data_IF_602971398811
#
_entry.id   IF_602971398811
#
_cell.length_a   1.000
_cell.length_b   1.000
_cell.length_c   1.000
_cell.angle_alpha   90.00
_cell.angle_beta   90.00
_cell.angle_gamma   90.00
#
_symmetry.space_group_name_H-M   'P 1'
#
loop_
_entity.id
_entity.type
_entity.pdbx_description
1 polymer ?
#
# COMPACT_ATOMS: atom_id res chain seq x y z
N UNK A 1 -20.63 2.72 10.87
CA UNK A 1 -19.28 2.02 10.62
C UNK A 1 -19.47 1.51 9.63
N UNK A 2 -18.65 1.87 8.85
CA UNK A 2 -18.41 0.83 7.30
C UNK A 2 -18.24 -1.18 7.77
N UNK A 3 -18.62 -1.52 6.66
CA UNK A 3 -18.33 -2.72 6.60
C UNK A 3 -18.04 -3.11 5.84
N UNK A 4 -18.66 -2.76 4.50
CA UNK A 4 -17.93 -3.28 2.95
C UNK A 4 -17.33 -1.69 2.39
N UNK A 5 -16.35 -2.04 1.54
CA UNK A 5 -15.86 -1.13 0.87
C UNK A 5 -16.64 -1.78 -0.68
N UNK A 6 -17.39 -1.21 -1.59
CA UNK A 6 -17.61 -1.24 -2.75
C UNK A 6 -16.53 -0.42 -4.05
N UNK A 7 -16.24 -1.03 -5.10
CA UNK A 7 -15.67 -0.59 -6.05
C UNK A 7 -15.91 -0.03 -7.50
N UNK A 8 -15.90 0.85 -8.22
CA UNK A 8 -16.39 0.65 -9.49
C UNK A 8 -15.04 0.28 -9.98
N UNK A 9 -15.20 -0.38 -11.07
CA UNK A 9 -13.66 -0.51 -12.34
C UNK A 9 -13.58 0.41 -12.86
N UNK A 10 -14.27 0.53 -14.25
CA UNK A 10 -13.69 1.19 -15.53
C UNK A 10 -13.83 2.83 -14.86
N UNK A 11 -12.32 3.18 -15.00
CA UNK A 11 -11.89 4.84 -14.89
C UNK A 11 -12.14 5.22 -13.74
N UNK A 12 -12.41 4.05 -12.18
CA UNK A 12 -11.86 4.12 -11.51
C UNK A 12 -10.83 2.87 -10.78
N UNK A 13 -10.65 1.50 -11.15
CA UNK A 13 -9.76 1.11 -10.56
C UNK A 13 -8.95 0.63 -12.43
N UNK A 14 -9.22 1.27 -13.22
CA UNK A 14 -8.75 1.02 -14.78
C UNK A 14 -8.97 1.97 -15.32
N UNK A 15 -8.02 2.29 -16.40
CA UNK A 15 -8.09 3.22 -17.48
C UNK A 15 -8.99 2.31 -18.43
N UNK A 16 -10.33 2.87 -18.97
CA UNK A 16 -11.25 2.11 -19.72
C UNK A 16 -10.78 1.84 -20.82
N UNK A 17 -10.08 3.14 -21.62
CA UNK A 17 -9.46 2.95 -22.70
C UNK A 17 -8.17 2.25 -23.34
N UNK A 18 -7.13 1.53 -21.93
CA UNK A 18 -6.01 0.72 -22.09
C UNK A 18 -6.32 -0.09 -21.32
N UNK A 19 -7.44 -0.78 -20.36
CA UNK A 19 -7.81 -2.05 -19.88
C UNK A 19 -6.65 -2.41 -18.69
N UNK A 20 -5.84 -1.25 -18.51
CA UNK A 20 -4.84 -1.20 -17.69
C UNK A 20 -5.52 -0.50 -15.91
N UNK A 21 -4.37 -1.32 -14.80
CA UNK A 21 -4.67 -0.57 -13.58
C UNK A 21 -4.16 0.81 -13.70
N UNK A 22 -4.73 1.63 -12.99
CA UNK A 22 -4.66 3.06 -12.97
C UNK A 22 -3.25 2.75 -11.68
N UNK A 23 -2.40 3.55 -11.17
CA UNK A 23 -1.07 3.24 -11.23
C UNK A 23 -1.30 3.26 -9.51
N UNK A 24 -0.13 2.28 -8.68
CA UNK A 24 -0.58 1.90 -7.09
C UNK A 24 -2.03 1.37 -6.60
N UNK A 25 -2.62 1.18 -8.08
CA UNK A 25 -4.19 0.27 -6.96
C UNK A 25 -3.42 -1.02 -6.44
N UNK A 26 -2.95 -1.61 -7.22
CA UNK A 26 -2.59 -3.31 -6.71
C UNK A 26 -2.31 -3.31 -5.33
N UNK A 27 -1.22 -1.96 -4.87
CA UNK A 27 -0.28 -2.16 -3.71
C UNK A 27 -1.22 -1.08 -2.95
N UNK A 28 -2.53 -0.34 -3.33
CA UNK A 28 -3.25 -0.06 -2.04
C UNK A 28 -4.81 -0.82 -2.04
N UNK A 29 -4.87 -1.55 -3.16
CA UNK A 29 -5.82 -3.13 -2.85
C UNK A 29 -4.86 -3.83 -2.03
N UNK A 30 -3.89 -4.67 -2.26
CA UNK A 30 -3.17 -5.16 -1.42
C UNK A 30 -2.66 -4.84 0.45
N UNK A 31 -3.17 -3.33 0.72
CA UNK A 31 -3.37 -2.72 1.72
C UNK A 31 -4.69 -2.88 2.47
N UNK A 32 -5.20 -2.58 1.80
CA UNK A 32 -6.81 -2.62 1.85
C UNK A 32 -7.54 -4.00 2.64
N UNK A 33 -6.91 -5.25 1.63
CA UNK A 33 -7.32 -6.60 2.30
C UNK A 33 -6.78 -6.43 4.06
N UNK A 34 -5.94 -5.70 4.38
CA UNK A 34 -5.49 -5.96 5.19
C UNK A 34 -6.29 -5.34 6.40
N UNK A 35 -7.39 -4.53 5.91
CA UNK A 35 -8.12 -3.81 7.22
C UNK A 35 -9.40 -4.72 7.53
N UNK A 36 -9.25 -4.22 9.03
CA UNK A 36 -10.29 -4.08 10.08
C UNK A 36 -11.12 -3.21 10.38
N UNK A 37 -12.62 -3.75 9.94
CA UNK A 37 -12.78 -2.51 11.07
C UNK A 37 -13.71 -2.46 12.28
N UNK A 38 -14.19 -1.52 13.29
CA UNK A 38 -13.99 -1.40 14.54
C UNK A 38 -14.76 -2.58 15.23
N UNK A 39 -15.32 -3.08 15.05
CA UNK A 39 -15.60 -4.87 15.12
C UNK A 39 -14.54 -5.53 15.21
N UNK A 40 -13.38 -5.10 14.87
CA UNK A 40 -12.24 -6.70 14.29
C UNK A 40 -12.69 -7.36 13.15
N UNK A 41 -13.52 -6.88 12.81
CA UNK A 41 -13.86 -7.98 11.25
C UNK A 41 -13.44 -7.50 10.03
N UNK A 42 -13.12 -8.36 9.48
CA UNK A 42 -12.15 -8.27 7.90
C UNK A 42 -13.16 -7.46 7.11
N UNK A 43 -12.25 -5.92 6.65
CA UNK A 43 -13.49 -5.45 5.64
C UNK A 43 -13.76 -6.18 4.45
N UNK A 44 -15.11 -5.90 3.96
CA UNK A 44 -15.13 -6.43 2.90
C UNK A 44 -15.41 -6.08 1.67
N UNK A 45 -13.96 -5.99 0.87
CA UNK A 45 -13.78 -5.35 -0.47
C UNK A 45 -14.59 -5.80 -1.41
N UNK A 46 -15.37 -5.29 -2.34
CA UNK A 46 -16.80 -5.82 -3.34
C UNK A 46 -16.08 -4.88 -4.58
N UNK A 47 -16.46 -5.45 -5.51
CA UNK A 47 -16.53 -4.70 -7.15
C UNK A 47 -17.86 -4.72 -7.83
N UNK A 48 -18.38 -4.16 -7.59
CA UNK A 48 -19.70 -3.35 -8.31
C UNK A 48 -19.38 -2.50 -9.59
N UNK A 49 -19.83 -3.18 -11.18
CA UNK A 49 -19.60 -2.58 -12.23
C UNK A 49 -21.07 -2.72 -13.05
N UNK A 50 -21.35 -1.86 -14.24
CA UNK A 50 -22.32 -1.86 -14.86
C UNK A 50 -21.22 -2.43 -16.21
N UNK A 51 -22.53 -3.69 -16.40
CA UNK A 51 -21.46 -4.66 -17.55
C UNK A 51 -23.02 -5.11 -18.18
N UNK A 52 -22.52 -5.51 -19.30
CA UNK A 52 -23.54 -6.34 -20.65
C UNK A 52 -24.63 -6.74 -19.61
N UNK A 53 -25.77 -6.34 -20.24
CA UNK A 53 -27.60 -6.78 -19.75
C UNK A 53 -27.74 -7.65 -20.67
N UNK A 54 -27.56 -9.07 -21.00
CA UNK A 54 -28.36 -9.98 -22.26
C UNK A 54 -29.35 -9.84 -22.35
N UNK A 55 -30.35 -9.90 -23.05
CA UNK A 55 -31.65 -9.91 -23.35
C UNK A 55 -31.78 -11.60 -24.75
N UNK A 56 -32.76 -12.65 -24.13
CA UNK A 56 -33.10 -12.16 -22.67
C UNK A 56 -32.25 -12.86 -21.44
N UNK A 57 -32.67 -12.06 -20.31
CA UNK A 57 -31.93 -12.51 -19.43
C UNK A 57 -31.87 -13.68 -18.75
N UNK A 58 -31.73 -14.93 -19.19
CA UNK A 58 -31.50 -16.33 -18.98
C UNK A 58 -30.21 -16.69 -17.83
N UNK A 59 -30.45 -17.60 -16.81
CA UNK A 59 -29.44 -17.72 -16.32
C UNK A 59 -27.70 -18.14 -16.81
N UNK A 60 -27.90 -18.93 -17.86
CA UNK A 60 -26.76 -19.14 -18.68
C UNK A 60 -26.29 -17.88 -19.13
N UNK A 61 -27.25 -17.17 -19.60
CA UNK A 61 -26.63 -16.02 -20.39
C UNK A 61 -25.80 -14.45 -19.23
N UNK A 62 -26.49 -14.89 -18.10
CA UNK A 62 -26.00 -14.50 -16.52
C UNK A 62 -24.57 -14.97 -16.49
N UNK A 63 -24.23 -16.39 -16.74
CA UNK A 63 -23.29 -16.78 -16.68
C UNK A 63 -22.04 -16.71 -17.33
N UNK A 64 -22.55 -16.56 -18.85
CA UNK A 64 -21.39 -16.14 -19.88
C UNK A 64 -20.94 -14.83 -19.57
N UNK A 65 -21.66 -14.22 -19.91
CA UNK A 65 -21.42 -12.59 -19.26
C UNK A 65 -20.34 -12.17 -18.08
N UNK A 66 -20.94 -13.02 -17.16
CA UNK A 66 -19.88 -13.09 -15.89
C UNK A 66 -18.60 -13.50 -16.15
N UNK A 67 -18.72 -14.94 -16.74
CA UNK A 67 -17.02 -15.65 -17.16
C UNK A 67 -16.64 -14.73 -17.77
N UNK A 68 -16.84 -13.53 -18.93
CA UNK A 68 -16.13 -12.69 -19.69
C UNK A 68 -15.64 -11.46 -19.22
N UNK A 69 -16.73 -11.01 -18.27
CA UNK A 69 -15.75 -10.06 -16.91
C UNK A 69 -14.82 -10.28 -16.25
N UNK A 70 -14.68 -11.81 -15.76
CA UNK A 70 -13.67 -12.90 -14.91
C UNK A 70 -12.64 -12.20 -15.66
N UNK A 71 -12.73 -12.35 -17.42
CA UNK A 71 -11.76 -12.80 -17.99
C UNK A 71 -10.67 -11.08 -17.99
N UNK A 72 -11.71 -10.01 -18.28
CA UNK A 72 -11.06 -9.08 -18.04
C UNK A 72 -10.56 -8.51 -16.66
N UNK A 73 -11.28 -9.16 -15.68
CA UNK A 73 -10.16 -8.89 -14.03
C UNK A 73 -8.82 -9.67 -14.41
N UNK A 74 -8.86 -10.97 -15.08
CA UNK A 74 -8.03 -11.61 -14.82
C UNK A 74 -6.68 -10.96 -15.91
N UNK A 75 -6.81 -10.59 -17.11
CA UNK A 75 -6.31 -9.06 -18.08
C UNK A 75 -5.63 -8.46 -16.82
N UNK A 76 -6.14 -8.00 -15.99
CA UNK A 76 -5.98 -6.61 -15.11
C UNK A 76 -4.93 -6.72 -13.96
N UNK A 77 -4.92 -8.37 -13.61
CA UNK A 77 -4.57 -8.87 -12.37
C UNK A 77 -4.72 -8.51 -11.56
N UNK A 78 -6.33 -7.95 -11.63
CA UNK A 78 -7.00 -7.57 -10.22
C UNK A 78 -7.88 -8.47 -9.95
N UNK A 79 -8.26 -9.55 -10.13
CA UNK A 79 -8.88 -10.33 -9.78
C UNK A 79 -8.68 -10.92 -8.39
N UNK A 80 -7.82 -11.80 -8.22
CA UNK A 80 -7.15 -11.90 -6.58
C UNK A 80 -7.80 -11.18 -5.59
N UNK A 81 -8.37 -9.77 -5.52
CA UNK A 81 -8.54 -8.89 -4.36
C UNK A 81 -10.05 -9.24 -4.30
N UNK A 82 -11.19 -10.17 -5.25
CA UNK A 82 -12.37 -10.22 -4.99
C UNK A 82 -12.59 -11.85 -5.29
N UNK A 83 -11.70 -12.36 -4.71
CA UNK A 83 -11.96 -13.65 -4.48
C UNK A 83 -13.07 -14.20 -3.31
N UNK A 84 -13.31 -14.53 -3.41
CA UNK A 84 -14.52 -15.25 -3.94
C UNK A 84 -14.95 -14.87 -5.19
N UNK A 85 -14.81 -14.81 -5.95
CA UNK A 85 -15.46 -14.07 -7.38
C UNK A 85 -17.33 -14.12 -7.13
N UNK A 86 -17.90 -14.97 -7.06
CA UNK A 86 -19.25 -15.47 -6.66
C UNK A 86 -19.84 -14.36 -5.45
N UNK A 87 -18.90 -14.00 -4.82
CA UNK A 87 -19.87 -13.53 -3.54
C UNK A 87 -19.38 -11.72 -3.48
N UNK A 88 -18.02 -11.56 -4.02
CA UNK A 88 -17.35 -9.89 -4.10
C UNK A 88 -17.50 -9.20 -5.63
N UNK A 89 -17.58 -9.89 -6.02
CA UNK A 89 -18.40 -9.00 -7.68
C UNK A 89 -19.45 -8.82 -8.39
N UNK A 90 -19.91 -8.48 -7.88
CA UNK A 90 -21.08 -7.85 -9.03
C UNK A 90 -21.46 -7.22 -9.78
N UNK A 91 -22.67 -7.63 -10.67
CA UNK A 91 -22.86 -6.67 -11.95
C UNK A 91 -24.20 -6.57 -11.90
N UNK A 92 -24.53 -5.57 -12.88
CA UNK A 92 -25.80 -4.74 -13.16
C UNK A 92 -26.38 -6.25 -14.08
N UNK A 93 -25.84 -7.26 -14.27
CA UNK A 93 -26.32 -8.47 -15.27
C UNK A 93 -26.85 -9.00 -14.01
N UNK A 94 -26.31 -9.19 -12.81
CA UNK A 94 -26.66 -9.95 -11.62
C UNK A 94 -28.11 -9.16 -10.78
N UNK A 95 -28.22 -8.17 -10.96
CA UNK A 95 -28.87 -7.19 -10.03
C UNK A 95 -30.15 -6.81 -10.85
N UNK A 96 -30.06 -6.58 -12.07
CA UNK A 96 -31.09 -6.58 -12.99
C UNK A 96 -31.51 -4.88 -13.11
N UNK A 97 -30.15 -4.14 -12.37
CA UNK A 97 -30.23 -2.79 -12.13
C UNK A 97 -28.91 -2.21 -12.49
N UNK A 98 -28.78 -0.94 -13.16
CA UNK A 98 -27.69 -0.66 -13.41
C UNK A 98 -27.39 0.64 -12.27
N UNK A 99 -25.83 1.23 -11.94
CA UNK A 99 -26.12 2.44 -10.72
C UNK A 99 -26.46 3.19 -12.21
N UNK A 100 -26.45 4.02 -10.89
CA UNK A 100 -26.79 4.01 -9.07
C UNK A 100 -28.32 3.36 -8.66
N UNK A 101 -28.90 2.57 -9.33
CA UNK A 101 -30.22 2.11 -8.50
C UNK A 101 -29.53 1.16 -7.35
N UNK A 102 -30.11 1.40 -6.29
CA UNK A 102 -30.37 0.97 -4.85
C UNK A 102 -30.03 -0.81 -5.34
N UNK A 103 -30.50 -1.17 -5.70
CA UNK A 103 -31.07 -2.74 -5.98
C UNK A 103 -29.31 -3.47 -6.46
N UNK A 104 -28.67 -2.44 -7.38
CA UNK A 104 -26.99 -3.14 -7.33
C UNK A 104 -26.52 -3.19 -6.51
N UNK A 105 -26.68 -2.31 -5.50
CA UNK A 105 -25.80 -2.23 -4.29
C UNK A 105 -26.18 -3.08 -3.22
N UNK A 106 -27.51 -3.27 -2.90
CA UNK A 106 -28.14 -4.13 -2.06
C UNK A 106 -27.78 -5.63 -2.62
N UNK A 107 -27.70 -6.15 -3.86
CA UNK A 107 -27.51 -6.96 -4.32
C UNK A 107 -26.08 -7.59 -4.27
N UNK A 108 -24.83 -6.69 -4.30
CA UNK A 108 -23.53 -7.51 -3.74
C UNK A 108 -23.69 -6.91 -2.13
N UNK A 109 -24.49 -6.38 -1.65
CA UNK A 109 -24.18 -6.58 0.01
C UNK A 109 -24.72 -8.17 0.30
N UNK A 110 -25.83 -8.49 -0.17
CA UNK A 110 -26.68 -9.84 0.22
C UNK A 110 -25.21 -10.67 -0.08
N UNK A 111 -24.80 -10.78 -1.91
CA UNK A 111 -23.87 -11.78 -2.64
C UNK A 111 -22.63 -12.14 -1.40
N UNK A 112 -21.66 -10.83 -0.83
CA UNK A 112 -20.65 -10.94 -0.10
C UNK A 112 -21.11 -11.31 1.49
N UNK A 113 -22.00 -11.36 1.56
CA UNK A 113 -22.50 -12.20 3.31
C UNK A 113 -22.61 -10.61 4.32
N UNK A 114 -22.78 -9.78 3.81
CA UNK A 114 -22.70 -8.52 4.70
C UNK A 114 -23.92 -8.00 5.56
N UNK A 115 -24.19 -8.85 6.73
CA UNK A 115 -25.65 -8.28 7.82
C UNK A 115 -24.98 -6.72 7.86
N UNK A 116 -26.08 -5.57 6.94
CA UNK A 116 -26.29 -4.38 7.35
C UNK A 116 -27.13 -3.96 5.90
N UNK A 117 -27.20 -2.28 6.07
CA UNK A 117 -27.82 -1.67 5.26
C UNK A 117 -26.64 -0.49 4.31
N UNK A 118 -26.77 -0.34 3.37
CA UNK A 118 -26.14 0.59 2.57
C UNK A 118 -25.32 1.79 3.43
N UNK A 119 -25.82 2.85 4.31
CA UNK A 119 -25.37 3.41 5.18
C UNK A 119 -24.25 2.85 6.13
N UNK A 120 -23.56 1.48 5.48
CA UNK A 120 -22.63 1.13 6.25
C UNK A 120 -21.65 0.21 5.21
N UNK A 121 -21.60 0.97 3.50
CA UNK A 121 -20.65 0.95 2.30
C UNK A 121 -20.34 2.18 2.82
N UNK A 122 -18.63 1.84 1.79
CA UNK A 122 -18.15 3.24 1.20
C UNK A 122 -17.77 2.56 -0.04
N UNK A 123 -18.35 3.80 -1.21
CA UNK A 123 -18.11 3.37 -2.45
C UNK A 123 -17.64 4.45 -3.52
N UNK A 124 -16.80 3.88 -4.17
CA UNK A 124 -15.75 4.54 -4.75
C UNK A 124 -15.67 4.37 -6.56
N UNK A 125 -15.82 5.94 -7.06
CA UNK A 125 -16.26 5.49 -8.40
C UNK A 125 -15.66 7.29 -8.47
N UNK A 126 -15.32 7.44 -10.30
CA UNK A 126 -15.26 8.78 -11.08
C UNK A 126 -16.30 9.25 -11.46
N UNK A 127 -17.68 8.77 -11.27
CA UNK A 127 -18.55 9.49 -11.47
C UNK A 127 -19.60 10.20 -10.56
N UNK A 128 -19.86 11.42 -10.73
CA UNK A 128 -20.48 12.64 -9.70
C UNK A 128 -21.79 12.35 -9.66
N UNK A 129 -22.49 12.08 -10.64
CA UNK A 129 -23.71 11.60 -10.83
C UNK A 129 -23.92 10.10 -9.30
N UNK A 130 -23.12 9.61 -9.91
CA UNK A 130 -23.57 7.81 -9.08
C UNK A 130 -22.99 8.77 -7.67
N UNK A 131 -21.90 9.43 -7.21
CA UNK A 131 -21.69 10.17 -5.67
C UNK A 131 -23.26 10.37 -5.20
N UNK A 132 -23.41 11.56 -5.83
CA UNK A 132 -24.54 11.60 -5.53
C UNK A 132 -25.82 11.36 -5.00
N UNK A 133 -25.99 10.33 -6.12
CA UNK A 133 -27.32 9.28 -6.05
C UNK A 133 -26.89 8.24 -4.33
N UNK A 134 -25.68 8.03 -4.29
CA UNK A 134 -25.48 6.92 -3.34
C UNK A 134 -25.23 7.80 -1.93
N UNK A 135 -24.78 8.83 -1.65
CA UNK A 135 -24.95 9.57 -0.84
C UNK A 135 -26.52 9.95 -0.49
N UNK A 136 -27.58 9.48 -1.20
CA UNK A 136 -28.93 9.93 -0.57
C UNK A 136 -29.84 8.47 -0.35
N UNK A 137 -28.50 7.35 -0.70
CA UNK A 137 -28.88 5.97 0.20
C UNK A 137 -28.04 5.92 1.19
N UNK A 138 -27.54 7.05 1.78
CA UNK A 138 -26.95 7.19 3.09
C UNK A 138 -25.31 6.39 3.26
N UNK A 139 -24.84 5.96 1.71
CA UNK A 139 -23.71 5.74 2.02
C UNK A 139 -22.60 6.87 2.24
N UNK A 140 -21.46 5.97 2.53
CA UNK A 140 -20.21 7.14 2.08
C UNK A 140 -19.48 6.64 1.16
N UNK A 141 -19.23 7.84 0.28
CA UNK A 141 -18.68 8.40 -1.17
C UNK A 141 -16.87 8.29 -1.14
N UNK A 142 -16.16 7.81 -2.13
CA UNK A 142 -14.82 8.67 -1.95
C UNK A 142 -15.27 8.75 -3.84
N UNK A 143 -14.83 9.96 -4.30
CA UNK A 143 -14.66 9.92 -5.53
C UNK A 143 -13.15 10.15 -6.58
N UNK A 144 -13.19 9.18 -7.39
CA UNK A 144 -11.71 8.90 -7.78
C UNK A 144 -11.44 10.24 -9.22
N UNK A 145 -10.34 11.04 -9.24
CA UNK A 145 -10.34 11.99 -10.01
C UNK A 145 -10.63 13.33 -9.06
N UNK A 146 -10.97 13.64 -7.91
CA UNK A 146 -11.76 15.12 -7.17
C UNK A 146 -11.55 14.41 -5.76
N UNK A 147 -11.66 13.71 -4.87
CA UNK A 147 -11.31 13.61 -3.25
C UNK A 147 -9.99 12.97 -3.72
N UNK A 148 -9.60 12.18 -4.20
CA UNK A 148 -8.51 11.31 -4.92
C UNK A 148 -7.85 11.46 -6.04
N UNK A 149 -6.48 11.30 -6.83
CA UNK A 149 -6.08 11.45 -7.79
C UNK A 149 -5.20 10.23 -7.93
N UNK A 150 -4.83 9.50 -7.05
CA UNK A 150 -3.64 8.49 -6.61
C UNK A 150 -4.04 7.25 -5.60
N UNK A 151 -4.18 5.99 -6.10
CA UNK A 151 -4.32 5.49 -5.38
C UNK A 151 -3.42 5.06 -4.17
N UNK A 152 -2.40 5.62 -4.25
CA UNK A 152 -2.05 5.66 -3.20
C UNK A 152 -2.07 6.38 -1.86
N UNK A 153 -3.17 7.28 -1.94
CA UNK A 153 -4.29 8.05 -1.61
C UNK A 153 -5.04 7.02 -0.47
N UNK A 154 -5.83 6.30 -1.09
CA UNK A 154 -6.75 5.78 -1.28
C UNK A 154 -7.03 4.94 0.06
N UNK A 155 -6.06 4.15 0.87
CA UNK A 155 -5.84 3.29 1.70
C UNK A 155 -6.44 4.52 3.53
N UNK A 156 -5.61 5.66 3.00
CA UNK A 156 -5.64 6.36 4.05
C UNK A 156 -6.95 6.65 4.49
N UNK A 157 -8.06 7.50 3.03
CA UNK A 157 -8.85 7.97 3.56
C UNK A 157 -9.90 7.03 3.70
N UNK A 158 -10.18 5.92 3.10
CA UNK A 158 -10.41 4.46 3.60
C UNK A 158 -11.11 4.16 5.13
N UNK A 159 -9.42 3.94 6.16
CA UNK A 159 -9.72 4.07 7.20
C UNK A 159 -10.25 4.85 7.84
N UNK A 160 -10.05 6.21 7.53
CA UNK A 160 -10.67 7.67 8.18
C UNK A 160 -12.05 7.22 8.26
N UNK A 161 -12.64 6.44 7.16
CA UNK A 161 -14.34 6.28 7.18
C UNK A 161 -14.74 5.04 7.67
N UNK A 162 -13.93 3.71 8.24
CA UNK A 162 -13.98 2.95 8.51
C UNK A 162 -14.33 2.65 10.21
N UNK A 163 -13.44 3.88 10.68
CA UNK A 163 -14.53 4.07 11.93
C UNK A 163 -13.43 3.41 13.09
N UNK A 164 -12.08 3.05 12.81
CA UNK A 164 -10.99 2.44 13.24
C UNK A 164 -9.77 3.09 13.23
N UNK A 165 -9.03 3.72 14.24
CA UNK A 165 -7.88 4.50 14.48
C UNK A 165 -7.05 3.03 15.13
N UNK A 166 -7.66 1.77 14.67
CA UNK A 166 -6.95 0.81 15.07
C UNK A 166 -5.85 0.37 14.67
N UNK A 167 -4.51 0.51 15.55
CA UNK A 167 -3.13 -0.15 15.37
C UNK A 167 -2.94 -0.71 14.09
N UNK A 168 -3.34 -2.00 13.58
CA UNK A 168 -3.47 -2.26 12.00
C UNK A 168 -3.44 -1.16 10.63
N UNK A 169 -4.62 -0.82 10.91
CA UNK A 169 -5.37 -0.19 9.93
C UNK A 169 -3.94 1.17 9.43
N UNK A 170 -4.02 1.62 10.30
CA UNK A 170 -2.49 3.07 10.80
C UNK A 170 -1.33 2.14 10.32
N UNK A 171 -0.93 1.27 11.14
CA UNK A 171 0.47 0.62 10.20
C UNK A 171 0.50 0.11 8.93
N UNK A 172 -0.78 -0.30 8.37
CA UNK A 172 -0.61 -0.71 7.04
C UNK A 172 -0.91 0.74 6.04
N UNK A 173 -1.24 1.71 6.57
CA UNK A 173 -0.96 2.92 5.26
C UNK A 173 0.46 3.42 5.53
N UNK A 174 0.97 3.43 6.78
CA UNK A 174 2.61 4.21 7.04
C UNK A 174 3.76 3.23 7.01
N UNK A 175 3.33 2.25 6.86
CA UNK A 175 5.08 1.49 6.35
C UNK A 175 4.79 1.50 4.91
N UNK A 176 4.43 1.00 3.97
CA UNK A 176 4.49 1.59 2.34
C UNK A 176 5.08 3.00 2.22
N UNK A 177 4.34 3.78 2.92
CA UNK A 177 4.59 5.73 2.65
C UNK A 177 6.29 5.57 3.18
N UNK A 178 6.30 5.35 4.57
CA UNK A 178 7.91 5.05 5.11
C UNK A 178 8.98 4.45 4.47
N UNK A 179 8.42 3.07 3.62
CA UNK A 179 9.51 2.54 2.84
C UNK A 179 10.08 3.14 1.02
N UNK A 180 8.98 3.96 1.19
CA UNK A 180 9.39 5.17 -0.50
C UNK A 180 9.98 5.91 0.00
N UNK A 181 10.39 6.66 1.12
CA UNK A 181 11.53 7.61 1.98
C UNK A 181 12.84 6.76 2.49
N UNK A 182 13.21 5.18 2.22
CA UNK A 182 13.86 4.72 2.68
C UNK A 182 13.90 4.21 3.52
N UNK A 183 12.92 4.25 4.86
CA UNK A 183 12.56 4.15 6.08
C UNK A 183 11.69 2.73 6.13
N UNK A 184 12.27 2.00 7.02
CA UNK A 184 12.43 0.35 6.90
C UNK A 184 11.52 0.27 8.34
N UNK A 185 10.10 0.32 8.99
CA UNK A 185 9.51 0.42 10.14
C UNK A 185 9.28 -0.38 10.53
N UNK A 186 10.26 -0.31 11.84
CA UNK A 186 10.73 -1.74 12.98
C UNK A 186 9.89 -2.22 13.87
N UNK A 187 9.44 -0.97 14.89
CA UNK A 187 8.20 -0.94 16.11
C UNK A 187 7.57 0.25 15.97
N UNK A 188 6.00 0.33 16.56
CA UNK A 188 5.97 1.31 16.55
C UNK A 188 5.39 1.69 18.51
N UNK A 189 5.50 2.66 18.67
CA UNK A 189 5.60 3.37 20.08
C UNK A 189 3.79 4.10 20.36
N UNK A 190 3.56 4.77 19.05
CA UNK A 190 2.71 5.25 19.39
C UNK A 190 1.87 5.86 18.08
N UNK A 191 0.95 5.31 17.75
CA UNK A 191 0.15 5.52 16.49
C UNK A 191 -1.07 6.12 16.45
N UNK A 192 -1.15 7.02 16.15
CA UNK A 192 -2.77 7.68 15.78
C UNK A 192 -3.41 7.55 13.95
N UNK A 193 -4.60 7.67 13.55
CA UNK A 193 -4.83 7.93 12.53
C UNK A 193 -3.85 8.93 11.66
N UNK A 194 -3.22 9.58 11.78
CA UNK A 194 -2.46 10.68 11.07
C UNK A 194 -0.92 10.84 11.86
N UNK A 195 -0.66 9.71 12.67
CA UNK A 195 0.84 10.33 12.96
C UNK A 195 1.40 8.81 13.52
N UNK A 196 2.90 8.95 13.60
CA UNK A 196 2.99 7.86 14.06
C UNK A 196 4.79 8.18 14.43
N UNK A 197 5.14 7.21 15.72
CA UNK A 197 6.53 7.41 16.24
C UNK A 197 6.78 5.94 16.56
N UNK A 198 8.29 5.99 16.05
CA UNK A 198 8.22 4.58 16.48
C UNK A 198 9.96 3.87 16.27
N UNK A 199 10.14 2.72 15.65
CA UNK A 199 11.50 2.85 15.46
C UNK A 199 12.20 2.31 13.96
N UNK A 200 12.75 2.59 13.25
CA UNK A 200 12.96 2.25 11.41
C UNK A 200 14.58 2.06 11.63
N UNK A 201 14.92 0.96 10.38
CA UNK A 201 16.54 1.34 9.97
C UNK A 201 16.06 2.23 8.70
N UNK A 202 17.04 3.52 8.33
CA UNK A 202 17.64 4.16 7.44
C UNK A 202 19.19 4.16 7.41
N UNK A 203 19.49 4.48 6.17
CA UNK A 203 20.60 4.82 5.64
C UNK A 203 21.17 5.99 6.20
N UNK A 204 22.51 6.12 7.01
CA UNK A 204 22.54 7.45 8.07
C UNK A 204 24.11 7.20 7.33
N UNK A 205 24.28 8.64 7.25
CA UNK A 205 25.62 9.05 6.53
C UNK A 205 26.59 9.56 7.74
N UNK A 206 27.56 8.90 7.99
CA UNK A 206 28.84 8.70 9.02
C UNK A 206 29.57 10.11 8.66
N UNK A 207 29.73 11.32 9.57
CA UNK A 207 30.32 12.53 9.06
C UNK A 207 32.11 12.25 10.35
N UNK A 208 32.81 11.63 9.89
CA UNK A 208 33.86 11.61 10.91
C UNK A 208 35.18 12.06 10.27
N UNK A 209 36.22 12.89 10.32
CA UNK A 209 37.17 12.76 9.45
C UNK A 209 38.15 11.84 10.17
N UNK A 210 37.99 10.76 11.09
CA UNK A 210 38.97 9.85 11.75
C UNK A 210 38.57 8.81 10.54
N UNK A 211 37.18 8.54 10.05
CA UNK A 211 37.15 7.51 8.59
C UNK A 211 38.06 7.86 7.29
N UNK A 212 38.75 8.80 7.56
CA UNK A 212 39.33 8.73 6.12
C UNK A 212 38.94 8.60 4.71
N UNK A 213 39.41 7.73 3.94
CA UNK A 213 38.77 7.56 2.45
C UNK A 213 37.01 6.90 3.02
N UNK A 214 36.86 6.81 4.47
CA UNK A 214 35.01 6.08 4.15
C UNK A 214 34.49 7.63 5.18
N UNK A 215 34.98 8.91 4.78
CA UNK A 215 34.05 9.95 5.48
C UNK A 215 33.26 9.88 4.09
N UNK A 216 32.07 9.96 5.01
CA UNK A 216 30.36 10.29 4.12
C UNK A 216 30.18 8.86 4.14
N UNK A 217 30.38 7.86 4.26
CA UNK A 217 29.84 6.28 4.08
C UNK A 217 28.78 6.49 4.81
N UNK A 218 27.78 5.66 4.29
CA UNK A 218 26.36 5.61 4.66
C UNK A 218 26.14 3.80 5.11
N UNK A 219 25.52 3.87 6.35
CA UNK A 219 25.43 2.67 7.45
C UNK A 219 23.91 2.74 7.66
N UNK A 220 23.12 0.81 7.58
CA UNK A 220 21.87 1.19 7.82
C UNK A 220 22.00 1.40 9.42
N UNK A 221 21.49 2.26 9.98
CA UNK A 221 21.17 2.37 11.39
C UNK A 221 19.82 2.22 12.09
N UNK A 222 19.28 1.70 13.32
CA UNK A 222 18.20 2.02 13.69
C UNK A 222 18.29 4.16 14.01
N UNK A 223 16.95 4.20 13.69
CA UNK A 223 16.40 5.87 13.89
C UNK A 223 15.00 5.36 14.58
N UNK A 224 15.05 6.82 15.23
CA UNK A 224 13.80 6.86 15.89
C UNK A 224 13.12 7.91 14.72
N UNK A 225 11.96 7.44 14.52
CA UNK A 225 10.87 8.25 12.94
C UNK A 225 9.90 8.83 13.99
N UNK A 226 9.82 9.64 13.39
CA UNK A 226 8.26 10.39 13.94
C UNK A 226 7.41 10.90 12.33
N UNK A 227 6.43 10.46 12.17
CA UNK A 227 5.77 11.05 10.81
C UNK A 227 4.27 11.03 10.60
N UNK A 228 4.18 12.54 9.81
CA UNK A 228 2.81 12.70 9.79
C UNK A 228 2.19 13.10 8.43
N UNK A 229 0.72 12.14 8.45
CA UNK A 229 -0.49 12.07 7.07
C UNK A 229 -0.78 13.36 7.03
N UNK A 230 -1.07 14.38 6.13
CA UNK A 230 -2.35 15.40 5.83
C UNK A 230 -3.60 14.39 5.44
N UNK A 231 -4.82 14.72 5.49
CA UNK A 231 -5.86 14.44 5.32
C UNK A 231 -6.15 13.58 4.43
N UNK A 232 -5.12 13.71 3.26
CA UNK A 232 -5.24 13.13 2.00
C UNK A 232 -4.25 11.88 1.82
N UNK A 233 -3.94 11.17 3.14
CA UNK A 233 -2.54 9.98 3.03
C UNK A 233 -1.35 10.30 2.54
N UNK A 234 -0.99 11.39 2.10
CA UNK A 234 0.48 11.70 2.03
C UNK A 234 1.43 12.50 3.73
N UNK A 235 2.38 11.55 3.20
CA UNK A 235 3.30 12.59 4.06
C UNK A 235 3.79 13.58 4.03
N UNK A 236 3.72 14.35 4.92
CA UNK A 236 3.83 15.86 5.39
C UNK A 236 5.09 16.24 5.97
N UNK A 237 5.17 15.30 7.09
CA UNK A 237 6.47 15.13 7.67
C UNK A 237 7.10 13.98 8.54
N UNK A 238 8.04 13.89 7.79
CA UNK A 238 9.10 12.52 8.52
C UNK A 238 10.37 13.14 9.28
N UNK A 239 10.74 13.00 10.43
CA UNK A 239 11.60 13.26 11.05
C UNK A 239 11.82 11.75 11.32
N UNK A 240 13.55 11.52 10.86
CA UNK A 240 14.00 10.29 11.26
C UNK A 240 15.41 10.77 11.86
N UNK A 241 15.73 10.33 13.19
CA UNK A 241 16.94 10.74 13.42
C UNK A 241 17.83 9.86 14.43
N UNK A 242 18.46 9.05 13.94
CA UNK A 242 19.75 8.43 14.57
C UNK A 242 20.51 8.35 16.37
N UNK A 243 20.40 7.70 17.11
CA UNK A 243 20.78 8.41 18.26
C UNK A 243 22.18 8.39 18.42
N UNK A 244 22.81 9.64 18.93
CA UNK A 244 24.05 9.35 19.11
C UNK A 244 25.15 8.43 19.16
N UNK A 245 24.96 7.53 20.29
CA UNK A 245 25.49 6.44 20.65
C UNK A 245 25.60 5.64 19.54
N UNK A 246 24.67 5.07 18.83
CA UNK A 246 24.36 4.19 17.66
C UNK A 246 25.32 5.06 16.37
N UNK A 247 25.43 6.10 16.56
CA UNK A 247 26.84 6.80 15.52
C UNK A 247 27.87 6.87 15.58
N UNK A 248 27.99 7.18 17.20
CA UNK A 248 29.62 6.51 17.38
C UNK A 248 30.02 5.39 17.46
N UNK A 249 28.97 4.48 17.92
CA UNK A 249 29.73 2.58 17.30
C UNK A 249 29.59 2.48 16.16
N UNK A 250 28.76 3.37 15.52
CA UNK A 250 28.93 2.71 13.95
C UNK A 250 30.45 3.52 13.28
N UNK A 251 31.25 4.44 13.46
CA UNK A 251 32.05 5.08 13.63
C UNK A 251 33.18 4.50 14.13
N UNK A 252 33.33 3.98 15.16
CA UNK A 252 34.34 3.01 15.85
C UNK A 252 34.24 1.45 14.69
N UNK A 253 33.37 0.95 14.79
CA UNK A 253 33.35 -0.23 13.64
C UNK A 253 33.68 -0.10 12.28
N UNK A 254 33.41 0.88 11.52
CA UNK A 254 33.92 1.01 10.01
C UNK A 254 35.23 1.59 10.48
N UNK A 255 35.93 2.03 11.68
CA UNK A 255 37.11 2.24 11.60
C UNK A 255 37.95 1.07 12.08
N UNK A 256 37.34 0.30 12.38
CA UNK A 256 37.67 -1.29 13.01
C UNK A 256 38.15 -2.09 12.05
N UNK A 257 36.70 -1.92 11.20
CA UNK A 257 36.78 -2.63 10.22
C UNK A 257 38.03 -2.24 9.14
N UNK A 258 37.95 -0.65 8.61
CA UNK A 258 39.32 -0.61 7.67
C UNK A 258 40.48 -0.79 8.06
N UNK A 259 40.62 -0.64 9.58
CA UNK A 259 42.13 -0.74 10.47
C UNK A 259 42.34 -2.29 10.35
N UNK A 260 41.26 -3.36 9.82
CA UNK A 260 41.78 -4.74 9.55
C UNK A 260 41.72 -4.94 7.80
N UNK A 261 41.44 -4.18 7.52
CA UNK A 261 41.44 -4.27 5.64
C UNK A 261 40.37 -5.31 5.25
N UNK A 262 39.10 -5.25 6.51
CA UNK A 262 37.85 -5.79 6.48
C UNK A 262 36.67 -5.21 5.35
N UNK A 263 37.33 -3.82 4.36
CA UNK A 263 36.38 -3.60 3.64
C UNK A 263 37.49 -3.03 2.52
N UNK A 264 36.45 -3.68 1.36
CA UNK A 264 36.78 -3.66 0.16
C UNK A 264 36.73 -2.32 -0.75
N UNK A 265 37.12 -1.18 -1.02
CA UNK A 265 36.92 -0.27 -1.24
C UNK A 265 37.87 0.18 -2.84
N UNK A 266 37.12 -0.62 -3.99
CA UNK A 266 37.88 -1.27 -5.35
C UNK A 266 37.87 -2.47 -5.77
N UNK A 267 38.48 -2.72 -6.95
CA UNK A 267 38.27 -4.02 -7.49
C UNK A 267 39.01 -4.89 -6.21
N UNK A 268 38.92 -6.27 -6.16
CA UNK A 268 39.60 -7.22 -5.55
C UNK A 268 41.27 -7.34 -5.82
N UNK A 269 41.82 -7.41 -4.96
CA UNK A 269 43.24 -7.32 -5.02
C UNK A 269 43.68 -8.84 -5.02
N UNK A 270 43.87 -9.32 -6.07
CA UNK A 270 44.07 -11.49 -6.07
C UNK A 270 45.20 -11.45 -5.23
N UNK A 271 45.69 -10.90 -5.17
CA UNK A 271 47.34 -10.94 -4.10
C UNK A 271 46.34 -10.88 -2.59
N UNK A 272 45.44 -10.38 -1.92
CA UNK A 272 45.30 -10.01 -1.05
C UNK A 272 44.85 -11.49 -0.12
N UNK A 273 45.53 -11.92 1.02
CA UNK A 273 45.04 -13.42 1.68
C UNK A 273 43.55 -13.25 2.38
N UNK A 274 43.49 -12.20 3.16
CA UNK A 274 42.11 -11.62 3.65
C UNK A 274 41.05 -11.52 2.72
N UNK A 275 40.08 -11.98 2.58
CA UNK A 275 38.84 -11.50 1.71
C UNK A 275 37.86 -10.79 2.40
N UNK A 276 37.58 -9.47 1.74
CA UNK A 276 37.16 -8.33 2.73
C UNK A 276 35.34 -8.88 2.96
N UNK A 277 35.26 -8.46 4.23
CA UNK A 277 33.88 -9.07 4.79
C UNK A 277 32.50 -7.76 4.31
N UNK A 278 33.03 -6.58 3.96
CA UNK A 278 32.47 -5.75 3.84
C UNK A 278 33.03 -4.76 2.52
N UNK A 279 32.08 -4.44 1.45
CA UNK A 279 31.97 -3.58 0.27
C UNK A 279 31.09 -2.06 0.46
N UNK A 280 32.40 -0.98 -0.16
CA UNK A 280 31.38 0.08 -0.06
C UNK A 280 30.60 -0.17 -1.69
N UNK A 281 29.77 0.35 -1.91
CA UNK A 281 28.82 0.08 -2.92
C UNK A 281 28.13 1.56 -3.67
N UNK A 282 28.27 2.17 -4.18
CA UNK A 282 27.31 3.48 -4.65
C UNK A 282 26.00 2.88 -5.28
N UNK A 283 24.88 3.56 -4.52
CA UNK A 283 23.70 3.21 -5.17
C UNK A 283 23.43 3.94 -6.59
N UNK A 284 21.90 4.07 -7.12
CA UNK A 284 21.89 4.63 -8.26
C UNK A 284 21.82 6.37 -7.62
N UNK A 285 21.65 7.00 -6.30
CA UNK A 285 21.39 8.32 -6.12
C UNK A 285 23.08 8.77 -6.25
N UNK A 286 24.14 7.99 -6.01
CA UNK A 286 25.57 8.55 -5.55
C UNK A 286 26.06 8.33 -4.31
N UNK A 287 25.06 7.71 -3.30
CA UNK A 287 25.16 7.91 -2.27
C UNK A 287 26.20 6.20 -2.03
N UNK A 288 27.63 6.75 -1.16
CA UNK A 288 28.42 5.39 -1.01
C UNK A 288 27.78 4.63 0.44
N UNK A 289 27.23 3.07 -0.05
CA UNK A 289 26.96 2.73 1.00
C UNK A 289 27.98 1.45 1.41
N UNK A 290 28.61 0.75 2.78
CA UNK A 290 28.96 -0.11 3.13
C UNK A 290 27.69 -1.04 3.68
N UNK A 291 27.68 -2.36 2.91
CA UNK A 291 27.63 -3.61 2.79
C UNK A 291 28.81 -4.54 3.04
N UNK A 292 28.01 -5.36 4.01
CA UNK A 292 28.29 -6.93 4.18
C UNK A 292 27.97 -8.06 2.94
N UNK A 293 29.32 -8.30 2.80
CA UNK A 293 29.48 -9.11 1.48
C UNK A 293 28.76 -10.04 2.17
N UNK A 294 27.64 -10.98 1.43
CA UNK A 294 26.89 -12.29 1.35
C UNK A 294 27.86 -13.15 1.07
N UNK A 295 28.62 -14.07 2.09
CA UNK A 295 29.08 -15.40 1.56
C UNK A 295 28.10 -16.30 0.99
N UNK A 296 27.97 -16.34 -0.41
CA UNK A 296 27.48 -17.32 -1.40
C UNK A 296 28.40 -18.59 -0.59
N UNK A 297 27.97 -19.43 0.20
CA UNK A 297 28.04 -21.03 0.31
C UNK A 297 28.25 -21.86 -0.82
N UNK A 298 29.50 -22.31 -1.37
CA UNK A 298 29.92 -23.05 -2.10
C UNK A 298 29.69 -24.58 -1.64
#
# INVERSE_FOLDING_TARGET
MIKALLLDLGDTLIDSASEKPFPGVEDALGVIETFETADHAPLVVCLVSDYTMPEPRTSRAIAATFAEYLELLDRTGLRRFFEPVEERVTLSTHAGARKPDALVFETAFKRAGVDGGLNQALFITENAEHIAACRKLGMKTLRYGTDFTSWSQAPLLISQDIGAAGFKNSEAVFRPALADRGLKLQSIEDLSPNKLRGTARNLVQLHSPDLGSFNDVHVELPVEVAASLDSAGRITTVHSTPRPDDVAEAILNVQSLAANKQIADGPPDPASPVLPTYRVETDSEGRRILRRRRLTAF
#
